data_IF_021579250516
#
_entry.id   IF_021579250516
#
_cell.length_a   1.000
_cell.length_b   1.000
_cell.length_c   1.000
_cell.angle_alpha   90.00
_cell.angle_beta   90.00
_cell.angle_gamma   90.00
#
_symmetry.space_group_name_H-M   'P 1'
#
loop_
_entity.id
_entity.type
_entity.pdbx_description
1 polymer ?
#
# COMPACT_ATOMS: atom_id res chain seq x y z
N UNK A 1 -8.67 36.36 6.59
CA UNK A 1 -8.64 36.76 7.85
C UNK A 1 -8.43 36.67 8.91
N UNK A 2 -7.91 37.89 9.48
CA UNK A 2 -7.18 38.56 10.66
C UNK A 2 -8.53 40.24 10.26
N UNK A 3 -7.92 40.77 9.37
CA UNK A 3 -8.59 42.06 8.78
C UNK A 3 -10.83 41.91 8.11
N UNK A 4 -10.84 40.88 7.88
CA UNK A 4 -11.98 40.43 7.74
C UNK A 4 -12.77 40.23 9.20
N UNK A 5 -12.25 39.65 9.83
CA UNK A 5 -12.85 39.62 11.47
C UNK A 5 -12.58 41.19 12.22
N UNK A 6 -11.58 42.03 12.22
CA UNK A 6 -11.63 43.12 12.32
C UNK A 6 -12.47 43.78 11.94
N UNK A 7 -12.99 43.62 10.72
CA UNK A 7 -13.87 44.84 9.97
C UNK A 7 -15.51 44.39 10.53
N UNK A 8 -15.62 42.62 10.80
CA UNK A 8 -16.70 42.46 11.40
C UNK A 8 -16.86 43.39 12.69
N UNK A 9 -15.98 43.41 13.49
CA UNK A 9 -16.08 43.50 15.11
C UNK A 9 -16.50 45.34 14.83
N UNK A 10 -15.70 45.77 14.03
CA UNK A 10 -15.83 47.59 13.87
C UNK A 10 -16.88 47.70 13.21
N UNK A 11 -17.92 47.26 12.14
CA UNK A 11 -19.01 47.00 12.17
C UNK A 11 -20.41 46.63 12.56
N UNK A 12 -19.97 45.81 13.71
CA UNK A 12 -20.99 45.58 14.29
C UNK A 12 -20.88 46.51 16.05
N UNK A 13 -20.19 46.83 16.30
CA UNK A 13 -20.20 47.96 17.11
C UNK A 13 -20.75 49.28 17.23
N UNK A 14 -21.76 49.46 16.47
CA UNK A 14 -22.29 50.42 16.32
C UNK A 14 -22.97 51.43 17.41
N UNK A 15 -22.26 52.20 18.06
CA UNK A 15 -22.47 53.06 19.15
C UNK A 15 -22.87 53.92 18.67
N UNK A 16 -24.07 54.53 19.92
CA UNK A 16 -24.72 55.63 19.91
C UNK A 16 -23.80 57.10 19.62
N UNK A 17 -22.95 57.61 18.74
CA UNK A 17 -22.66 58.88 18.83
C UNK A 17 -23.24 59.60 17.59
N UNK A 18 -23.96 60.86 17.83
CA UNK A 18 -23.75 61.82 16.39
C UNK A 18 -22.71 62.39 15.43
N UNK A 19 -23.48 61.84 14.52
CA UNK A 19 -22.62 61.89 13.05
C UNK A 19 -21.07 61.83 13.49
N UNK A 20 -20.61 60.35 12.82
CA UNK A 20 -18.83 60.03 12.36
C UNK A 20 -18.67 59.60 10.72
N UNK A 21 -19.87 60.11 10.08
CA UNK A 21 -19.82 60.41 8.15
C UNK A 21 -18.55 61.47 8.26
N UNK A 22 -17.72 62.19 9.34
CA UNK A 22 -16.46 63.22 9.14
C UNK A 22 -15.48 62.79 9.47
N UNK A 23 -15.18 61.42 9.78
CA UNK A 23 -13.72 61.23 9.59
C UNK A 23 -12.90 60.79 9.42
N UNK A 24 -13.58 60.29 7.60
CA UNK A 24 -12.69 59.40 6.55
C UNK A 24 -11.34 59.96 6.48
N UNK A 25 -10.41 59.86 7.27
CA UNK A 25 -8.60 60.51 6.89
C UNK A 25 -7.30 59.45 7.36
N UNK A 26 -6.88 59.04 6.43
CA UNK A 26 -5.93 59.22 6.11
C UNK A 26 -4.77 57.59 6.77
N UNK A 27 -4.81 56.58 6.81
CA UNK A 27 -3.03 56.17 6.53
C UNK A 27 -2.98 55.33 7.51
N UNK A 28 -2.12 54.01 6.68
CA UNK A 28 -0.68 53.33 7.33
C UNK A 28 -0.99 51.96 8.04
N UNK A 29 -1.13 51.35 7.12
CA UNK A 29 -0.59 49.74 7.32
C UNK A 29 0.42 50.37 8.09
N UNK A 30 0.98 49.34 8.96
CA UNK A 30 2.91 48.95 9.28
C UNK A 30 2.81 48.38 10.66
N UNK A 31 3.04 47.22 10.60
CA UNK A 31 3.38 46.68 12.21
C UNK A 31 2.27 45.28 12.48
N UNK A 32 2.53 44.06 11.93
CA UNK A 32 1.93 42.60 12.78
C UNK A 32 2.08 42.61 13.92
N UNK A 33 3.06 43.34 14.88
CA UNK A 33 2.49 42.86 16.43
C UNK A 33 2.15 43.80 17.13
N UNK A 34 1.56 44.58 16.62
CA UNK A 34 0.72 45.47 17.14
C UNK A 34 -1.34 45.27 17.44
N UNK A 35 -1.50 44.29 16.80
CA UNK A 35 -2.76 44.24 15.97
C UNK A 35 -3.46 43.66 17.53
N UNK A 36 -3.09 42.40 18.13
CA UNK A 36 -3.48 41.78 19.76
C UNK A 36 -3.94 43.28 20.44
N UNK A 37 -2.71 44.07 20.80
CA UNK A 37 -3.28 45.36 21.60
C UNK A 37 -4.47 46.21 21.18
N UNK A 38 -4.47 46.36 19.35
CA UNK A 38 -5.79 47.34 18.96
C UNK A 38 -6.73 46.58 19.63
N UNK A 39 -7.09 45.18 18.95
CA UNK A 39 -8.35 44.74 19.23
C UNK A 39 -8.75 44.76 20.76
N UNK A 40 -7.90 44.72 21.61
CA UNK A 40 -8.28 44.86 23.05
C UNK A 40 -8.62 46.35 23.40
N UNK A 41 -8.62 47.32 22.69
CA UNK A 41 -8.46 49.00 22.84
C UNK A 41 -10.10 49.54 22.50
N UNK A 42 -10.33 48.70 21.55
CA UNK A 42 -11.77 49.33 20.91
C UNK A 42 -13.04 48.96 21.76
N UNK A 43 -12.92 47.90 22.70
CA UNK A 43 -13.76 47.41 23.54
C UNK A 43 -14.19 48.53 25.06
N UNK A 44 -13.40 48.88 25.39
CA UNK A 44 -13.26 49.90 26.51
C UNK A 44 -13.95 51.27 25.64
N UNK A 45 -15.37 51.43 25.65
CA UNK A 45 -16.20 52.81 25.69
C UNK A 45 -17.16 52.87 26.38
N UNK A 46 -17.97 54.06 26.96
CA UNK A 46 -18.70 53.83 28.26
C UNK A 46 -20.00 54.00 27.26
N UNK A 47 -20.20 54.27 26.23
CA UNK A 47 -21.29 54.63 25.53
C UNK A 47 -22.12 53.47 25.50
N UNK A 48 -23.43 53.22 25.29
CA UNK A 48 -24.40 51.86 24.78
C UNK A 48 -24.46 52.11 23.48
N UNK A 49 -24.14 50.60 23.19
CA UNK A 49 -25.26 50.30 22.16
C UNK A 49 -26.21 50.36 21.63
N UNK A 50 -26.47 50.89 20.25
CA UNK A 50 -27.68 51.02 19.72
C UNK A 50 -28.51 49.97 19.51
N UNK A 51 -29.87 50.02 19.63
CA UNK A 51 -30.60 48.42 19.42
C UNK A 51 -30.27 47.78 18.10
N UNK A 52 -29.82 48.67 16.96
CA UNK A 52 -29.28 48.06 15.67
C UNK A 52 -27.71 47.21 15.80
N UNK A 53 -27.27 47.86 16.70
CA UNK A 53 -25.82 47.10 17.23
C UNK A 53 -26.05 46.49 18.13
N UNK A 54 -26.90 45.96 18.99
CA UNK A 54 -27.21 44.97 19.89
C UNK A 54 -27.67 44.08 19.02
N UNK A 55 -28.67 44.13 18.21
CA UNK A 55 -29.17 42.99 17.39
C UNK A 55 -27.71 42.41 16.25
N UNK A 56 -27.06 43.24 15.91
CA UNK A 56 -25.92 43.24 15.08
C UNK A 56 -25.08 42.02 15.94
N UNK A 57 -24.82 42.99 17.18
CA UNK A 57 -23.19 41.84 18.06
C UNK A 57 -24.58 40.84 18.68
N UNK A 58 -25.24 40.33 18.55
CA UNK A 58 -26.09 38.87 18.97
C UNK A 58 -25.94 38.18 18.00
N UNK A 59 -26.06 38.67 16.51
CA UNK A 59 -26.52 37.68 14.83
C UNK A 59 -24.58 37.32 14.96
N UNK A 60 -23.76 38.53 15.19
CA UNK A 60 -22.60 38.09 14.82
C UNK A 60 -21.26 37.47 16.46
N UNK A 61 -22.37 37.58 17.73
CA UNK A 61 -21.85 36.85 18.95
C UNK A 61 -20.88 35.91 18.78
N UNK A 62 -20.69 35.04 17.82
CA UNK A 62 -19.92 33.78 17.90
C UNK A 62 -18.30 33.98 17.56
N UNK A 63 -18.81 35.01 16.20
CA UNK A 63 -17.25 35.65 15.47
C UNK A 63 -16.68 36.80 16.67
N UNK A 64 -17.40 37.32 17.20
CA UNK A 64 -17.03 38.66 18.01
C UNK A 64 -16.06 38.09 19.11
N UNK A 65 -16.93 36.81 20.07
CA UNK A 65 -16.15 36.13 20.38
C UNK A 65 -14.69 35.69 20.24
N UNK A 66 -14.31 35.15 18.93
CA UNK A 66 -13.33 35.09 18.50
C UNK A 66 -11.89 35.84 18.68
N UNK A 67 -12.24 36.92 18.80
CA UNK A 67 -11.43 38.42 18.48
C UNK A 67 -11.10 39.01 19.36
N UNK A 68 -12.45 39.35 21.09
CA UNK A 68 -12.24 39.98 21.79
C UNK A 68 -11.37 39.16 23.55
N UNK A 69 -10.90 39.38 24.14
CA UNK A 69 -9.73 39.81 25.11
C UNK A 69 -11.32 39.82 26.35
N UNK A 70 -11.72 38.05 26.87
CA UNK A 70 -12.35 37.87 27.78
C UNK A 70 -11.69 37.83 29.46
N UNK A 71 -12.30 38.46 30.38
CA UNK A 71 -11.53 38.28 31.72
C UNK A 71 -9.98 38.03 31.60
N UNK A 72 -9.06 39.04 30.89
CA UNK A 72 -7.57 38.82 30.91
C UNK A 72 -6.97 37.39 29.79
N UNK A 73 -7.76 36.27 29.72
CA UNK A 73 -7.74 35.39 28.69
C UNK A 73 -7.48 35.73 27.26
N UNK A 74 -6.31 36.07 26.43
CA UNK A 74 -6.18 36.00 25.25
C UNK A 74 -7.48 35.59 24.44
N UNK A 75 -7.76 36.15 23.25
CA UNK A 75 -8.79 35.87 21.90
C UNK A 75 -8.63 34.47 21.95
N UNK A 76 -9.99 33.64 21.36
CA UNK A 76 -9.71 32.04 21.33
C UNK A 76 -8.87 31.89 20.11
N UNK A 77 -9.32 32.89 19.17
CA UNK A 77 -8.70 33.21 17.92
C UNK A 77 -7.02 33.10 18.11
N UNK A 78 -6.58 33.58 18.55
CA UNK A 78 -5.01 33.90 18.60
C UNK A 78 -4.42 32.55 19.44
N UNK A 79 -4.96 31.39 19.63
CA UNK A 79 -4.79 29.83 19.83
C UNK A 79 -4.73 28.97 18.48
N UNK A 80 -5.55 29.38 18.03
CA UNK A 80 -5.94 28.74 16.58
C UNK A 80 -4.90 29.52 15.19
N UNK A 81 -4.60 30.81 15.66
CA UNK A 81 -3.45 31.10 14.40
C UNK A 81 -1.83 30.87 15.18
N UNK A 82 -1.91 30.65 15.95
CA UNK A 82 -0.26 29.58 16.46
C UNK A 82 -0.36 28.05 15.45
N UNK A 83 -1.95 26.86 15.78
CA UNK A 83 -1.69 26.22 14.61
C UNK A 83 -1.71 26.23 13.19
N UNK A 84 -1.96 27.60 12.69
CA UNK A 84 -1.99 27.85 11.45
C UNK A 84 -0.44 28.12 10.79
N UNK A 85 0.51 28.76 11.83
CA UNK A 85 1.85 29.12 11.52
C UNK A 85 2.66 27.46 12.27
N UNK A 86 2.08 26.79 12.84
CA UNK A 86 2.61 25.84 13.09
C UNK A 86 2.47 24.71 11.56
N UNK A 87 1.23 25.19 11.22
CA UNK A 87 1.19 24.34 10.07
C UNK A 87 2.08 24.99 8.69
N UNK A 88 2.19 26.25 8.95
CA UNK A 88 3.04 26.76 8.02
C UNK A 88 4.46 25.94 7.77
N UNK A 89 5.10 26.46 8.94
CA UNK A 89 6.44 25.92 9.16
C UNK A 89 6.65 23.94 9.13
N UNK A 90 5.68 23.28 9.57
CA UNK A 90 5.19 22.58 9.14
C UNK A 90 5.51 21.70 7.51
N UNK A 91 4.60 22.31 6.72
CA UNK A 91 4.58 22.21 5.32
C UNK A 91 6.02 22.83 4.85
N UNK A 92 6.55 24.00 5.23
CA UNK A 92 7.98 24.19 4.93
C UNK A 92 9.06 24.39 5.18
N UNK A 93 9.29 23.01 6.01
CA UNK A 93 10.21 22.44 6.95
C UNK A 93 10.57 21.40 5.95
N UNK A 94 9.22 20.29 5.21
CA UNK A 94 8.80 19.68 3.98
C UNK A 94 9.51 20.37 2.85
N UNK A 95 9.28 21.34 2.92
CA UNK A 95 9.30 22.06 1.32
C UNK A 95 11.18 22.28 1.21
N UNK A 96 11.23 22.47 2.16
CA UNK A 96 12.82 23.40 2.17
C UNK A 96 13.86 21.99 2.55
N UNK A 97 13.71 20.47 2.62
CA UNK A 97 14.37 19.36 3.15
C UNK A 97 14.92 19.29 1.95
N UNK A 98 15.89 18.57 2.01
CA UNK A 98 17.54 17.38 0.79
C UNK A 98 16.11 17.20 -0.02
N UNK A 99 15.19 16.56 0.20
CA UNK A 99 14.67 15.42 -0.51
C UNK A 99 13.24 15.80 -0.03
N UNK A 100 12.66 16.49 -0.69
CA UNK A 100 10.79 17.48 -0.59
C UNK A 100 9.59 16.32 -0.63
N UNK A 101 10.16 15.07 -1.86
CA UNK A 101 9.52 14.15 -1.68
C UNK A 101 9.12 12.88 -0.99
N UNK A 102 10.29 12.16 -0.27
CA UNK A 102 10.56 11.49 0.91
C UNK A 102 10.45 12.14 2.01
N UNK A 103 10.26 13.85 2.00
CA UNK A 103 9.96 14.23 3.38
C UNK A 103 8.43 14.03 3.11
N UNK A 104 7.92 14.22 2.25
CA UNK A 104 6.14 14.47 2.14
C UNK A 104 5.90 13.16 2.58
N UNK A 105 6.45 11.98 1.67
CA UNK A 105 5.94 10.60 1.84
C UNK A 105 6.22 9.78 3.33
N UNK A 106 7.24 10.73 4.08
CA UNK A 106 7.46 10.50 5.68
C UNK A 106 6.38 10.73 6.34
N UNK A 107 6.25 11.78 6.17
CA UNK A 107 4.76 13.03 7.07
C UNK A 107 4.07 12.00 6.40
N UNK A 108 3.37 12.01 5.49
CA UNK A 108 2.30 10.93 5.24
C UNK A 108 2.26 10.18 5.29
N UNK A 109 2.91 8.94 5.79
CA UNK A 109 2.94 7.60 6.10
C UNK A 109 3.20 7.72 8.23
N UNK A 110 3.70 8.61 8.49
CA UNK A 110 3.60 9.07 10.36
C UNK A 110 2.49 9.59 10.29
N UNK A 111 1.77 10.17 9.76
CA UNK A 111 0.12 10.71 9.95
C UNK A 111 -1.13 9.71 9.82
N UNK A 112 -0.55 8.44 8.44
CA UNK A 112 -1.32 7.25 8.50
C UNK A 112 -1.41 6.54 9.75
N UNK A 113 0.05 6.24 9.75
CA UNK A 113 0.26 5.45 11.45
C UNK A 113 -0.71 6.00 12.83
N UNK A 114 -0.23 6.85 12.86
CA UNK A 114 -1.01 7.93 14.13
C UNK A 114 -1.87 8.49 14.12
N UNK A 115 -2.87 7.81 12.97
CA UNK A 115 -4.83 8.44 12.50
C UNK A 115 -4.88 9.83 12.49
N UNK A 116 -4.09 10.58 11.82
CA UNK A 116 -3.98 12.41 12.35
C UNK A 116 -3.63 12.92 13.74
N UNK A 117 -2.41 12.20 14.11
CA UNK A 117 -2.56 12.86 15.86
C UNK A 117 -1.13 13.81 15.41
N UNK A 118 -1.54 14.89 14.59
CA UNK A 118 -0.32 16.02 13.87
C UNK A 118 -1.28 17.28 13.62
N UNK A 119 -0.12 18.14 13.48
CA UNK A 119 -0.80 19.70 13.11
C UNK A 119 -1.97 19.91 12.04
N UNK A 120 -1.74 18.91 10.85
CA UNK A 120 -2.87 19.04 9.73
C UNK A 120 -4.25 18.74 11.01
N UNK A 121 -4.12 17.61 11.60
CA UNK A 121 -5.36 17.01 12.20
C UNK A 121 -5.84 17.79 13.32
N UNK A 122 -5.28 18.60 14.24
CA UNK A 122 -5.50 19.48 15.19
C UNK A 122 -6.41 20.98 14.46
N UNK A 123 -5.86 21.17 13.24
CA UNK A 123 -6.33 22.23 12.45
C UNK A 123 -7.73 21.73 11.85
N UNK A 124 -8.17 20.23 11.22
CA UNK A 124 -9.20 20.27 10.97
C UNK A 124 -10.17 19.56 12.70
N UNK A 125 -9.51 19.24 13.72
CA UNK A 125 -10.32 19.66 15.27
C UNK A 125 -10.66 20.92 15.24
N UNK A 126 -9.86 22.02 15.17
CA UNK A 126 -9.99 23.60 15.86
C UNK A 126 -11.18 23.78 14.80
N UNK A 127 -11.28 23.62 13.32
CA UNK A 127 -12.33 23.84 12.41
C UNK A 127 -13.66 23.63 13.03
N UNK A 128 -13.77 22.08 13.70
CA UNK A 128 -14.83 21.74 13.80
C UNK A 128 -15.56 22.93 15.83
N UNK A 129 -14.97 23.68 16.34
CA UNK A 129 -15.14 24.46 16.76
C UNK A 129 -14.67 25.69 16.75
N UNK A 130 -14.94 26.09 15.63
CA UNK A 130 -15.11 27.75 15.14
C UNK A 130 -16.43 27.82 14.70
N UNK A 131 -16.95 29.27 14.49
CA UNK A 131 -18.26 29.92 14.13
C UNK A 131 -17.77 29.71 12.08
N UNK A 132 -19.10 29.60 11.34
CA UNK A 132 -19.04 29.96 10.58
C UNK A 132 -18.62 31.74 9.83
N UNK A 133 -17.98 31.94 8.89
CA UNK A 133 -17.38 30.71 7.89
C UNK A 133 -16.11 30.45 7.97
N UNK A 134 -15.79 30.89 9.51
CA UNK A 134 -14.06 30.84 10.11
C UNK A 134 -13.76 28.91 9.61
N UNK A 135 -14.85 28.28 10.28
CA UNK A 135 -14.52 27.25 10.54
C UNK A 135 -14.26 26.31 8.97
N UNK A 136 -14.89 26.86 7.94
CA UNK A 136 -14.99 26.45 6.54
C UNK A 136 -13.36 26.58 5.94
N UNK A 137 -12.96 27.78 6.41
CA UNK A 137 -11.26 28.06 6.04
C UNK A 137 -10.61 27.17 6.70
N UNK A 138 -10.36 26.77 7.81
CA UNK A 138 -9.89 25.76 8.39
C UNK A 138 -9.85 25.02 8.11
N UNK A 139 -11.20 24.20 7.40
CA UNK A 139 -11.71 23.15 7.13
C UNK A 139 -10.78 22.37 5.68
N UNK A 140 -11.12 24.03 4.61
CA UNK A 140 -10.41 23.83 3.21
C UNK A 140 -8.90 23.66 3.71
N UNK A 141 -8.23 24.54 4.40
CA UNK A 141 -6.40 24.67 4.60
C UNK A 141 -6.23 23.04 5.16
N UNK A 142 -6.73 22.40 6.28
CA UNK A 142 -6.40 21.20 6.40
C UNK A 142 -6.65 20.31 5.50
N UNK A 143 -8.28 20.32 4.90
CA UNK A 143 -8.08 19.23 3.66
C UNK A 143 -7.39 19.64 2.92
N UNK A 144 -6.70 20.98 2.23
CA UNK A 144 -5.86 20.90 1.05
C UNK A 144 -4.66 21.12 1.22
N UNK A 145 -3.96 20.78 2.63
CA UNK A 145 -2.49 20.66 2.76
C UNK A 145 -2.41 18.77 2.90
N UNK A 146 -3.44 17.80 3.16
CA UNK A 146 -3.77 16.89 3.32
C UNK A 146 -3.46 16.53 1.93
N UNK A 147 -4.16 16.77 1.18
CA UNK A 147 -4.26 16.43 -0.49
C UNK A 147 -3.34 16.52 -1.22
N UNK A 148 -2.37 17.74 -1.02
CA UNK A 148 -0.82 18.06 -1.44
C UNK A 148 0.04 17.11 -0.72
N UNK A 149 -0.13 17.07 0.62
CA UNK A 149 1.56 15.77 1.08
C UNK A 149 0.74 14.69 0.52
N UNK A 150 -0.50 13.85 -0.14
CA UNK A 150 -1.04 12.65 -0.48
C UNK A 150 -0.41 12.42 -2.29
N UNK A 151 -0.63 13.64 -2.47
CA UNK A 151 -0.41 13.87 -4.47
C UNK A 151 1.05 13.73 -4.01
N UNK A 152 2.42 14.43 -3.74
CA UNK A 152 4.07 14.60 -3.37
C UNK A 152 4.24 13.20 -3.36
N UNK A 153 3.58 12.80 -2.10
CA UNK A 153 3.41 11.24 -1.75
C UNK A 153 3.54 10.27 -2.81
N UNK A 154 2.86 10.40 -3.36
CA UNK A 154 2.21 9.57 -4.70
C UNK A 154 3.30 9.26 -5.87
N UNK A 155 3.78 10.37 -5.88
CA UNK A 155 4.74 11.12 -6.83
C UNK A 155 6.13 10.04 -6.44
N UNK A 156 6.41 10.76 -5.41
CA UNK A 156 8.21 10.05 -4.35
C UNK A 156 7.47 8.22 -4.75
N UNK A 157 6.25 7.82 -4.20
CA UNK A 157 6.30 6.18 -4.18
C UNK A 157 6.64 5.69 -5.62
N UNK A 158 6.46 6.63 -6.70
CA UNK A 158 6.16 5.98 -7.92
C UNK A 158 8.03 6.09 -8.43
N UNK A 159 8.57 7.31 -8.06
CA UNK A 159 9.94 7.44 -8.38
C UNK A 159 10.82 5.98 -7.23
N UNK A 160 10.27 5.92 -5.81
CA UNK A 160 11.05 5.20 -5.26
C UNK A 160 10.61 3.26 -5.97
N UNK A 161 9.26 3.19 -6.07
CA UNK A 161 8.95 2.05 -6.56
C UNK A 161 9.65 2.03 -8.16
N UNK A 162 9.59 2.63 -8.94
CA UNK A 162 10.46 2.25 -10.25
C UNK A 162 11.76 2.27 -9.86
N UNK A 163 12.36 2.70 -9.05
CA UNK A 163 13.81 2.54 -9.02
C UNK A 163 14.59 1.52 -8.03
N UNK A 164 13.54 1.20 -7.12
CA UNK A 164 13.98 -0.23 -6.00
C UNK A 164 12.80 -1.62 -6.61
N UNK A 165 12.20 -1.55 -7.27
CA UNK A 165 11.27 -2.17 -7.57
C UNK A 165 11.30 -2.72 -8.74
N UNK A 166 10.82 -1.57 -9.92
CA UNK A 166 10.46 -2.12 -11.45
C UNK A 166 11.84 -2.35 -11.63
N UNK A 167 12.56 -1.62 -11.69
CA UNK A 167 14.30 -1.83 -12.08
C UNK A 167 14.49 -3.71 -12.29
N UNK A 168 15.01 -3.77 -10.71
CA UNK A 168 15.36 -5.43 -10.72
C UNK A 168 14.66 -6.01 -11.14
N UNK A 169 12.76 -5.94 -10.87
CA UNK A 169 11.98 -6.65 -11.52
C UNK A 169 12.48 -6.76 -13.41
N UNK A 170 12.39 -5.51 -13.82
CA UNK A 170 12.87 -5.54 -15.16
C UNK A 170 14.12 -6.42 -15.42
N UNK A 171 15.26 -6.63 -14.75
CA UNK A 171 16.67 -7.40 -15.19
C UNK A 171 16.31 -8.63 -15.13
N UNK A 172 15.85 -8.70 -13.60
CA UNK A 172 15.97 -10.42 -13.48
C UNK A 172 14.69 -11.58 -13.68
N UNK A 173 13.59 -10.59 -13.71
CA UNK A 173 12.16 -11.96 -13.99
C UNK A 173 11.42 -11.36 -14.96
N UNK A 174 11.45 -10.24 -15.23
CA UNK A 174 10.34 -9.48 -16.91
C UNK A 174 10.68 -10.43 -17.80
N UNK A 175 10.03 -11.02 -18.56
CA UNK A 175 9.94 -12.13 -19.73
C UNK A 175 10.72 -13.51 -19.04
N UNK A 176 10.51 -13.43 -18.09
CA UNK A 176 11.41 -15.05 -17.61
C UNK A 176 10.48 -15.98 -17.00
N UNK A 177 10.95 -17.04 -16.82
CA UNK A 177 9.66 -18.19 -16.30
C UNK A 177 10.27 -18.04 -14.59
N UNK A 178 9.15 -18.50 -13.89
CA UNK A 178 7.97 -18.82 -13.90
C UNK A 178 7.07 -17.74 -14.44
N UNK A 179 7.14 -16.31 -14.10
CA UNK A 179 5.90 -15.21 -14.65
C UNK A 179 5.29 -15.72 -15.54
N UNK A 180 6.40 -16.05 -16.43
CA UNK A 180 5.95 -15.53 -18.17
C UNK A 180 5.90 -17.50 -18.33
N UNK A 181 5.18 -17.84 -18.50
CA UNK A 181 5.08 -19.73 -18.54
C UNK A 181 5.33 -20.24 -20.22
N UNK A 182 5.82 -19.14 -20.97
CA UNK A 182 5.96 -20.13 -22.32
C UNK A 182 7.45 -19.14 -22.60
N UNK A 183 8.53 -18.58 -21.61
CA UNK A 183 9.05 -18.10 -21.16
C UNK A 183 10.46 -19.27 -21.92
N UNK A 184 11.44 -19.52 -22.26
CA UNK A 184 12.71 -20.34 -22.68
C UNK A 184 13.67 -20.19 -21.67
N UNK A 185 13.85 -18.83 -21.21
CA UNK A 185 14.59 -17.76 -19.87
C UNK A 185 14.14 -18.34 -18.85
N UNK A 186 15.20 -18.51 -17.76
CA UNK A 186 14.67 -18.73 -16.42
C UNK A 186 14.96 -17.34 -15.63
N UNK A 187 13.94 -17.09 -14.72
CA UNK A 187 14.74 -16.32 -13.42
C UNK A 187 15.64 -17.26 -12.73
N UNK A 188 17.05 -17.07 -11.90
CA UNK A 188 17.37 -17.47 -11.13
C UNK A 188 16.87 -17.62 -9.90
N UNK A 189 16.98 -18.62 -9.20
CA UNK A 189 16.28 -18.69 -7.45
C UNK A 189 16.83 -18.06 -6.93
N UNK A 190 18.35 -17.40 -7.04
CA UNK A 190 18.47 -16.37 -6.02
C UNK A 190 18.21 -14.77 -6.27
N UNK A 191 17.86 -14.18 -7.75
CA UNK A 191 16.97 -13.38 -7.92
C UNK A 191 15.56 -13.15 -7.28
N UNK A 192 15.23 -14.39 -7.41
CA UNK A 192 13.36 -15.10 -7.11
C UNK A 192 13.77 -14.78 -5.58
N UNK A 193 14.31 -15.45 -4.59
CA UNK A 193 14.40 -15.01 -3.44
C UNK A 193 14.77 -13.48 -2.80
N UNK A 194 15.70 -12.64 -3.95
CA UNK A 194 15.98 -11.76 -3.25
C UNK A 194 14.92 -10.69 -3.66
N UNK A 195 14.40 -10.52 -4.28
CA UNK A 195 12.83 -9.87 -4.41
C UNK A 195 11.92 -10.64 -3.62
N UNK A 196 11.35 -12.32 -3.40
CA UNK A 196 10.07 -12.07 -3.11
C UNK A 196 10.24 -12.84 -1.69
N UNK A 197 11.25 -13.14 -1.51
CA UNK A 197 11.38 -14.13 -0.06
C UNK A 197 10.63 -13.21 1.56
N UNK A 198 10.64 -13.62 2.45
CA UNK A 198 10.10 -12.63 3.21
C UNK A 198 10.60 -11.45 3.47
N UNK A 199 12.05 -11.30 3.58
CA UNK A 199 12.52 -10.39 4.01
C UNK A 199 13.25 -9.84 2.40
N UNK A 200 12.43 -10.12 1.12
CA UNK A 200 13.01 -10.11 0.21
C UNK A 200 12.79 -8.40 -0.45
N UNK A 201 13.22 -7.53 -1.00
CA UNK A 201 12.43 -6.62 -1.70
C UNK A 201 11.65 -6.01 -1.56
N UNK A 202 10.36 -6.75 -2.05
CA UNK A 202 8.94 -6.40 -2.35
C UNK A 202 7.95 -6.62 -1.31
N UNK A 203 8.70 -7.61 -0.05
CA UNK A 203 7.50 -7.54 0.75
C UNK A 203 8.34 -5.93 1.70
N UNK A 204 9.43 -6.16 1.64
CA UNK A 204 10.01 -4.58 2.34
C UNK A 204 9.35 -3.47 2.27
N UNK A 205 9.31 -3.45 0.76
CA UNK A 205 8.70 -2.15 0.38
C UNK A 205 7.53 -1.72 0.88
N UNK A 206 6.59 -3.10 0.48
CA UNK A 206 5.12 -3.37 0.83
C UNK A 206 4.96 -2.60 2.22
N UNK A 207 5.69 -3.38 3.11
CA UNK A 207 5.50 -3.38 4.44
C UNK A 207 5.84 -1.53 4.71
N UNK A 208 6.88 -1.32 4.16
CA UNK A 208 7.48 0.17 5.01
C UNK A 208 6.98 1.53 4.36
N UNK A 209 6.03 1.51 3.01
CA UNK A 209 5.66 2.38 2.17
C UNK A 209 4.42 2.42 1.72
N UNK A 210 4.25 1.07 1.53
CA UNK A 210 2.54 0.98 0.85
C UNK A 210 1.34 0.61 1.86
N UNK A 211 2.01 -0.59 2.98
CA UNK A 211 1.00 -0.96 3.68
C UNK A 211 0.01 0.61 4.53
N UNK A 212 0.90 1.24 4.94
CA UNK A 212 0.60 2.48 5.72
C UNK A 212 -0.72 2.95 5.27
N UNK A 213 -0.93 2.58 4.22
CA UNK A 213 -2.09 3.70 3.52
C UNK A 213 -2.94 2.93 3.30
N UNK A 214 -2.90 1.50 3.68
CA UNK A 214 -4.12 -0.01 3.14
C UNK A 214 -4.68 -0.05 4.07
N UNK A 215 -6.03 -1.10 4.24
CA UNK A 215 -6.59 -1.83 5.14
C UNK A 215 -6.74 -3.14 4.43
N UNK A 216 -6.00 -4.25 4.85
CA UNK A 216 -5.22 -5.53 4.70
C UNK A 216 -6.71 -6.44 5.26
N UNK A 217 -7.49 -7.27 4.58
CA UNK A 217 -8.42 -8.21 4.62
C UNK A 217 -7.55 -9.19 4.60
N UNK A 218 -8.04 -10.21 5.01
CA UNK A 218 -7.18 -11.65 4.22
C UNK A 218 -7.93 -12.06 2.99
N UNK A 219 -9.11 -11.04 2.54
CA UNK A 219 -9.18 -11.69 1.08
C UNK A 219 -9.31 -10.25 -0.10
N UNK A 220 -9.15 -9.21 0.47
CA UNK A 220 -9.68 -8.24 -0.03
C UNK A 220 -8.90 -6.76 0.58
N UNK A 221 -7.90 -5.86 -0.29
CA UNK A 221 -6.95 -4.95 -0.27
C UNK A 221 -7.59 -3.89 -0.66
N UNK A 222 -7.88 -2.31 0.37
CA UNK A 222 -8.50 -1.38 0.27
C UNK A 222 -7.65 0.09 0.91
N UNK A 223 -7.94 0.98 0.06
CA UNK A 223 -7.38 2.04 -0.12
C UNK A 223 -8.03 2.51 1.77
N UNK A 224 -6.96 2.90 2.62
CA UNK A 224 -7.04 3.34 3.29
C UNK A 224 -7.28 4.73 3.80
N UNK A 225 -8.89 5.21 4.40
CA UNK A 225 -9.39 6.79 4.29
C UNK A 225 -8.43 7.40 5.46
N UNK A 226 -8.18 8.54 5.50
CA UNK A 226 -8.31 9.39 6.88
C UNK A 226 -8.62 10.50 6.42
N UNK A 227 -9.43 11.29 6.98
CA UNK A 227 -10.23 12.84 7.02
C UNK A 227 -10.75 12.70 5.77
N UNK A 228 -11.10 11.62 4.81
CA UNK A 228 -12.15 11.80 3.95
C UNK A 228 -11.80 11.68 2.26
N UNK A 229 -9.99 11.79 2.84
CA UNK A 229 -9.29 11.66 1.64
C UNK A 229 -8.02 10.34 1.63
N UNK A 230 -7.29 9.35 0.87
CA UNK A 230 -6.27 8.72 0.79
C UNK A 230 -5.71 9.06 -0.57
N UNK A 231 -4.47 8.09 -0.98
CA UNK A 231 -3.79 7.99 -1.72
C UNK A 231 -4.34 7.46 -2.99
N UNK A 232 -4.22 7.55 -4.12
CA UNK A 232 -4.94 7.37 -5.50
C UNK A 232 -4.09 6.27 -5.70
N UNK A 233 -4.38 4.89 -5.35
CA UNK A 233 -4.16 3.34 -6.15
C UNK A 233 -5.07 2.94 -7.25
N UNK A 234 -4.58 2.37 -8.55
CA UNK A 234 -5.75 2.07 -8.77
C UNK A 234 -6.31 0.02 -8.51
N UNK A 235 -7.52 -0.13 -8.73
CA UNK A 235 -7.64 -1.48 -8.58
C UNK A 235 -7.02 -2.66 -9.10
N UNK A 236 -6.46 -2.20 -10.29
CA UNK A 236 -5.18 -3.30 -10.98
C UNK A 236 -4.29 -2.86 -10.18
N UNK A 237 -3.91 -1.86 -9.47
CA UNK A 237 -2.85 -1.97 -8.93
C UNK A 237 -2.70 -3.11 -7.79
N UNK A 238 -3.89 -2.71 -6.80
CA UNK A 238 -4.04 -3.43 -5.65
C UNK A 238 -3.72 -4.70 -5.89
N UNK A 239 -4.68 -4.87 -7.15
CA UNK A 239 -4.72 -6.35 -7.37
C UNK A 239 -3.35 -7.37 -7.73
N UNK A 240 -2.06 -6.96 -8.02
CA UNK A 240 -1.19 -6.77 -8.71
C UNK A 240 -0.52 -6.88 -7.14
N UNK A 241 -0.02 -6.19 -6.55
CA UNK A 241 0.25 -5.70 -5.28
C UNK A 241 -0.09 -7.21 -4.67
N UNK A 242 -1.33 -7.85 -4.21
CA UNK A 242 -2.02 -8.82 -3.78
C UNK A 242 -0.83 -10.23 -4.13
N UNK A 243 -1.43 -10.34 -5.83
CA UNK A 243 -0.75 -10.84 -6.31
C UNK A 243 1.07 -11.18 -5.94
N UNK A 244 1.76 -10.55 -5.86
CA UNK A 244 3.10 -10.31 -5.58
C UNK A 244 3.06 -10.97 -3.74
N UNK A 245 2.57 -10.64 -2.85
CA UNK A 245 2.24 -11.01 -1.73
C UNK A 245 1.74 -12.62 -1.59
N UNK A 246 1.59 -13.23 -2.81
CA UNK A 246 0.46 -14.39 -2.91
C UNK A 246 1.55 -15.23 -2.88
N UNK A 247 2.38 -14.79 -4.13
CA UNK A 247 3.74 -15.57 -4.24
C UNK A 247 4.57 -15.84 -3.50
N UNK A 248 4.99 -14.37 -2.28
CA UNK A 248 5.73 -14.62 -1.50
C UNK A 248 5.10 -15.76 -0.65
N UNK A 249 3.81 -15.72 -0.29
CA UNK A 249 3.76 -16.26 1.06
C UNK A 249 3.46 -17.94 0.23
N UNK A 250 3.32 -18.42 -0.89
CA UNK A 250 3.58 -19.55 -1.47
C UNK A 250 4.98 -20.55 -1.67
N UNK A 251 5.61 -19.57 -2.31
CA UNK A 251 7.04 -19.97 -2.51
C UNK A 251 8.09 -20.03 -0.78
N UNK A 252 7.83 -18.82 0.17
CA UNK A 252 8.36 -18.42 1.19
C UNK A 252 7.31 -19.04 2.45
N UNK A 253 6.53 -20.32 3.11
CA UNK A 253 5.75 -20.26 3.91
C UNK A 253 6.16 -20.28 4.89
N UNK A 254 5.59 -19.85 5.57
CA UNK A 254 6.09 -19.59 7.55
C UNK A 254 6.95 -18.24 7.63
N UNK A 255 6.97 -17.47 6.72
CA UNK A 255 8.12 -16.20 6.66
C UNK A 255 9.63 -17.13 6.15
N UNK A 256 9.78 -18.20 5.42
CA UNK A 256 10.93 -18.80 5.66
C UNK A 256 12.00 -17.89 4.82
N UNK A 257 13.52 -18.37 4.91
CA UNK A 257 14.59 -17.55 4.37
C UNK A 257 14.60 -18.14 3.03
N UNK A 258 14.72 -19.54 3.35
CA UNK A 258 15.26 -20.44 1.75
C UNK A 258 13.77 -20.77 1.21
N UNK A 259 14.18 -20.38 0.03
CA UNK A 259 13.49 -21.00 -0.97
C UNK A 259 13.03 -22.45 -0.84
N UNK A 260 11.69 -22.99 -0.50
CA UNK A 260 11.51 -24.35 -0.99
C UNK A 260 10.39 -25.43 0.04
N UNK A 261 9.98 -26.04 -0.64
CA UNK A 261 8.48 -26.86 -1.15
C UNK A 261 8.64 -28.06 -0.64
N UNK A 262 8.30 -28.58 0.39
CA UNK A 262 7.80 -29.77 1.26
C UNK A 262 6.59 -30.87 0.05
N UNK A 263 6.62 -32.00 -0.70
CA UNK A 263 5.36 -32.07 -1.26
C UNK A 263 5.80 -33.85 -1.16
N UNK A 264 4.19 -34.37 -1.13
CA UNK A 264 4.62 -36.01 -1.31
C UNK A 264 3.95 -36.48 -2.66
N UNK A 265 4.49 -37.25 -3.43
CA UNK A 265 4.12 -38.01 -4.30
C UNK A 265 3.23 -39.39 -3.90
N UNK A 266 2.09 -39.76 -4.44
CA UNK A 266 1.62 -41.08 -4.25
C UNK A 266 0.50 -41.40 -5.63
N UNK A 267 1.33 -42.65 -6.37
CA UNK A 267 0.74 -43.45 -7.29
C UNK A 267 -1.27 -43.71 -7.41
N UNK A 268 -2.07 -43.08 -8.29
CA UNK A 268 -2.85 -43.25 -8.24
C UNK A 268 -3.20 -44.40 -9.57
N UNK A 269 -3.13 -44.05 -10.58
CA UNK A 269 -2.79 -45.31 -12.12
C UNK A 269 -2.12 -44.61 -12.58
N UNK A 270 -1.58 -46.12 -13.48
CA UNK A 270 -0.80 -46.51 -14.25
C UNK A 270 -1.46 -47.36 -15.74
N UNK A 271 -1.41 -46.82 -17.07
CA UNK A 271 -1.96 -47.38 -17.73
C UNK A 271 -1.32 -48.89 -17.70
N UNK A 272 -2.04 -50.14 -18.26
CA UNK A 272 -2.31 -51.43 -18.01
C UNK A 272 -0.97 -51.55 -19.08
N UNK A 273 -1.20 -51.37 -20.05
CA UNK A 273 -0.11 -51.19 -21.17
C UNK A 273 2.28 -50.98 -20.96
N UNK A 274 1.60 -50.12 -19.82
CA UNK A 274 2.67 -49.54 -19.38
C UNK A 274 3.78 -50.59 -18.05
N UNK A 275 4.69 -51.21 -18.15
CA UNK A 275 5.20 -51.97 -17.18
C UNK A 275 5.85 -51.17 -16.08
N UNK A 276 6.34 -49.74 -16.28
CA UNK A 276 6.69 -48.87 -15.35
C UNK A 276 7.16 -47.56 -15.57
N UNK A 277 6.83 -46.59 -15.34
CA UNK A 277 6.31 -45.22 -14.78
C UNK A 277 7.76 -44.94 -13.69
N UNK A 278 8.81 -44.17 -14.29
CA UNK A 278 9.61 -43.19 -13.66
C UNK A 278 9.58 -41.67 -13.68
N UNK A 279 9.43 -40.77 -12.43
CA UNK A 279 9.62 -39.47 -12.42
C UNK A 279 11.41 -39.58 -11.98
N UNK A 280 12.43 -38.80 -12.60
CA UNK A 280 13.82 -38.56 -11.99
C UNK A 280 13.55 -36.59 -11.95
N UNK A 281 13.95 -36.59 -10.42
CA UNK A 281 13.43 -35.41 -9.93
C UNK A 281 14.98 -35.25 -9.15
N UNK A 282 15.59 -34.29 -9.60
CA UNK A 282 17.06 -34.40 -9.74
C UNK A 282 17.60 -35.69 -9.25
N UNK A 283 18.37 -35.88 -7.90
CA UNK A 283 18.67 -37.07 -7.77
C UNK A 283 17.72 -38.33 -6.95
N UNK A 284 16.42 -37.52 -6.89
CA UNK A 284 15.17 -38.33 -6.28
C UNK A 284 14.82 -39.31 -7.54
N UNK A 285 14.49 -40.42 -7.35
CA UNK A 285 13.82 -41.74 -8.34
C UNK A 285 12.50 -42.20 -7.39
N UNK A 286 11.35 -41.47 -8.43
CA UNK A 286 10.25 -42.02 -7.81
C UNK A 286 9.30 -42.94 -9.38
N UNK A 287 9.35 -44.31 -8.88
CA UNK A 287 9.26 -45.47 -9.56
C UNK A 287 7.94 -46.21 -9.78
N UNK A 288 6.57 -46.37 -10.45
CA UNK A 288 5.70 -47.46 -10.27
C UNK A 288 6.03 -48.32 -11.19
N UNK A 289 5.15 -49.79 -11.26
CA UNK A 289 5.58 -50.98 -11.54
C UNK A 289 4.26 -51.45 -11.12
N UNK A 290 2.50 -50.89 -11.26
CA UNK A 290 1.51 -51.76 -11.13
C UNK A 290 1.69 -52.55 -9.19
N UNK A 291 2.68 -52.05 -8.19
CA UNK A 291 2.70 -52.40 -6.91
C UNK A 291 1.99 -51.62 -6.04
N UNK A 292 2.08 -51.86 -4.82
CA UNK A 292 1.59 -51.50 -3.60
C UNK A 292 1.72 -49.64 -3.91
N UNK A 293 0.45 -49.03 -3.53
CA UNK A 293 0.84 -47.39 -3.71
C UNK A 293 0.84 -46.57 -3.16
N UNK A 294 2.35 -46.64 -2.86
CA UNK A 294 3.31 -45.79 -2.00
C UNK A 294 3.69 -44.38 -2.06
N UNK A 295 3.64 -43.63 -0.84
CA UNK A 295 4.04 -42.30 -0.54
C UNK A 295 5.48 -42.19 -0.61
N UNK A 296 5.51 -41.08 -1.47
CA UNK A 296 7.03 -40.60 -1.08
C UNK A 296 7.32 -39.14 -1.15
N UNK A 297 7.96 -38.83 0.12
CA UNK A 297 8.22 -37.25 0.06
C UNK A 297 9.58 -36.76 -0.68
N UNK A 298 9.37 -35.93 -0.72
CA UNK A 298 10.17 -35.12 -1.70
C UNK A 298 9.90 -33.43 -1.30
N UNK A 299 11.63 -32.35 -1.80
CA UNK A 299 11.28 -31.17 -1.46
C UNK A 299 12.28 -30.76 -2.86
N UNK A 300 11.04 -29.69 -3.51
CA UNK A 300 12.10 -28.86 -4.33
C UNK A 300 12.54 -27.20 -3.36
N UNK A 301 13.88 -26.52 -3.75
CA UNK A 301 14.64 -27.16 -5.27
C UNK A 301 15.63 -28.68 -4.87
N UNK A 302 15.33 -29.69 -5.70
CA UNK A 302 16.07 -30.58 -6.11
C UNK A 302 17.51 -30.69 -5.89
N UNK A 303 18.43 -29.59 -6.15
CA UNK A 303 20.12 -29.23 -5.80
C UNK A 303 20.06 -27.97 -6.04
N UNK A 304 21.07 -27.59 -5.48
CA UNK A 304 21.38 -25.87 -5.08
C UNK A 304 22.61 -25.78 -6.96
N UNK A 305 22.91 -26.58 -7.37
CA UNK A 305 23.55 -26.41 -8.26
C UNK A 305 22.46 -26.13 -9.60
N UNK A 306 22.03 -24.98 -10.37
CA UNK A 306 21.18 -25.04 -11.50
C UNK A 306 21.30 -25.91 -12.43
N UNK A 307 22.23 -25.93 -12.84
CA UNK A 307 22.94 -26.99 -14.02
C UNK A 307 22.57 -28.26 -13.97
N UNK A 308 22.73 -29.05 -12.48
CA UNK A 308 22.24 -30.05 -12.23
C UNK A 308 20.62 -30.62 -11.86
N UNK A 309 19.96 -29.39 -12.16
CA UNK A 309 18.37 -29.18 -12.05
C UNK A 309 17.51 -29.49 -13.14
N UNK A 310 17.50 -31.27 -13.13
CA UNK A 310 16.49 -31.29 -14.20
C UNK A 310 15.27 -32.43 -14.01
N UNK A 311 14.72 -32.54 -14.56
CA UNK A 311 13.30 -33.51 -14.26
C UNK A 311 12.71 -34.22 -15.43
N UNK A 312 12.81 -35.55 -15.55
CA UNK A 312 12.31 -36.34 -16.31
C UNK A 312 11.55 -37.48 -15.93
N UNK A 313 10.37 -37.52 -17.07
CA UNK A 313 9.18 -39.00 -17.02
C UNK A 313 9.26 -39.28 -17.91
N UNK A 314 9.56 -41.03 -17.51
CA UNK A 314 10.02 -41.83 -18.26
C UNK A 314 8.87 -43.19 -18.38
N UNK A 315 8.22 -43.05 -19.79
CA UNK A 315 7.06 -44.80 -19.55
C UNK A 315 7.85 -45.96 -20.16
N UNK A 316 8.05 -46.89 -19.54
CA UNK A 316 8.54 -47.97 -20.00
C UNK A 316 6.90 -48.85 -20.27
N UNK A 317 7.46 -49.60 -22.26
CA UNK A 317 6.20 -50.71 -22.74
C UNK A 317 7.06 -51.71 -22.37
N UNK A 318 6.29 -52.77 -23.18
CA UNK A 318 7.05 -54.18 -23.94
C UNK A 318 8.08 -53.62 -25.15
N UNK A 319 7.75 -52.79 -26.11
CA UNK A 319 8.57 -52.51 -26.98
C UNK A 319 9.01 -50.95 -27.24
N UNK A 320 8.31 -50.29 -26.18
CA UNK A 320 8.28 -48.54 -26.28
C UNK A 320 9.17 -47.94 -25.40
N UNK A 321 10.21 -46.76 -25.19
CA UNK A 321 10.21 -46.11 -24.03
C UNK A 321 10.02 -45.02 -24.58
N UNK A 322 9.55 -44.23 -23.30
CA UNK A 322 9.62 -42.69 -23.48
C UNK A 322 10.25 -42.22 -22.59
N UNK A 323 10.87 -40.47 -23.15
CA UNK A 323 11.38 -39.50 -22.24
C UNK A 323 11.14 -38.59 -22.28
N UNK A 324 10.44 -37.97 -21.70
CA UNK A 324 10.97 -36.45 -21.61
C UNK A 324 11.29 -35.52 -20.63
N UNK A 325 12.19 -34.83 -21.07
CA UNK A 325 12.66 -34.08 -20.22
C UNK A 325 12.70 -32.46 -19.79
N UNK A 326 12.81 -31.96 -18.91
CA UNK A 326 12.77 -30.36 -18.25
C UNK A 326 13.80 -30.59 -18.13
N UNK A 327 14.54 -29.09 -18.01
CA UNK A 327 15.66 -28.49 -17.06
C UNK A 327 15.73 -27.09 -16.78
N UNK A 328 16.61 -27.18 -15.61
CA UNK A 328 16.84 -25.88 -15.34
C UNK A 328 16.29 -25.91 -13.70
N UNK A 329 16.52 -25.01 -12.75
CA UNK A 329 16.13 -24.82 -11.28
C UNK A 329 14.63 -24.96 -11.48
N UNK A 330 13.77 -24.47 -12.20
CA UNK A 330 12.12 -24.77 -12.47
C UNK A 330 11.37 -26.05 -12.93
N UNK A 331 12.65 -26.96 -13.65
CA UNK A 331 11.89 -28.10 -14.18
C UNK A 331 10.76 -28.63 -13.79
N UNK A 332 10.40 -28.31 -12.40
CA UNK A 332 9.44 -29.30 -11.78
C UNK A 332 7.83 -28.75 -12.25
N UNK A 333 8.03 -26.99 -12.52
CA UNK A 333 6.90 -26.24 -12.45
C UNK A 333 6.85 -26.63 -14.04
N UNK A 334 7.84 -26.50 -14.98
CA UNK A 334 7.45 -26.68 -15.95
C UNK A 334 6.89 -27.89 -16.69
N UNK A 335 7.37 -29.37 -15.93
CA UNK A 335 6.69 -30.80 -15.83
C UNK A 335 5.38 -30.64 -15.52
N UNK A 336 4.58 -29.84 -14.41
CA UNK A 336 3.36 -29.44 -13.93
C UNK A 336 3.03 -28.82 -14.92
N UNK A 337 3.57 -27.61 -16.00
CA UNK A 337 2.74 -27.07 -16.85
C UNK A 337 2.36 -27.52 -18.09
N UNK A 338 3.16 -29.08 -18.18
CA UNK A 338 2.86 -29.55 -19.14
C UNK A 338 1.71 -30.60 -18.67
N UNK A 339 1.55 -30.96 -17.36
CA UNK A 339 0.60 -31.92 -16.94
C UNK A 339 -0.82 -31.09 -17.01
N UNK A 340 -1.79 -32.18 -16.63
CA UNK A 340 -2.97 -32.29 -16.43
C UNK A 340 -3.47 -32.11 -15.17
N UNK A 341 -3.50 -30.70 -14.34
CA UNK A 341 -3.70 -30.91 -12.97
C UNK A 341 -5.36 -30.75 -12.55
N UNK A 342 -5.70 -31.49 -11.72
CA UNK A 342 -7.15 -31.42 -11.43
C UNK A 342 -7.23 -31.67 -9.66
N UNK A 343 -8.06 -30.18 -9.02
CA UNK A 343 -8.39 -30.31 -7.69
C UNK A 343 -9.06 -31.19 -7.07
N UNK A 344 -8.73 -31.59 -5.90
CA UNK A 344 -9.17 -32.87 -5.00
C UNK A 344 -10.22 -31.77 -3.92
N UNK A 345 -10.80 -32.23 -2.94
CA UNK A 345 -11.78 -31.85 -2.46
C UNK A 345 -11.02 -31.69 -0.98
N UNK A 346 -9.90 -32.05 -0.69
CA UNK A 346 -8.35 -31.07 0.03
C UNK A 346 -8.01 -30.24 -0.77
N UNK A 347 -7.56 -29.09 -0.16
CA UNK A 347 -6.95 -27.97 -0.86
C UNK A 347 -5.69 -27.82 -0.64
N UNK A 348 -5.02 -28.87 0.18
CA UNK A 348 -3.68 -29.29 -0.24
C UNK A 348 -3.04 -30.79 -1.05
N UNK A 349 -4.40 -30.89 -1.72
CA UNK A 349 -3.83 -32.62 -2.65
C UNK A 349 -4.48 -32.15 -4.19
N UNK A 350 -3.77 -32.34 -4.91
CA UNK A 350 -4.28 -32.45 -6.55
C UNK A 350 -3.59 -33.64 -6.85
N UNK A 351 -4.78 -34.11 -7.84
CA UNK A 351 -4.15 -35.10 -8.96
C UNK A 351 -3.54 -34.84 -10.39
N UNK A 352 -2.43 -35.01 -10.82
CA UNK A 352 -1.85 -34.53 -11.18
C UNK A 352 -1.61 -35.80 -12.11
N UNK A 353 -1.91 -36.04 -14.07
CA UNK A 353 -1.77 -36.50 -14.89
C UNK A 353 -1.05 -35.95 -15.82
N UNK A 354 0.34 -37.37 -16.05
CA UNK A 354 1.13 -37.38 -16.67
C UNK A 354 0.84 -37.62 -18.05
N UNK A 355 1.30 -37.49 -19.29
CA UNK A 355 1.51 -37.99 -20.44
C UNK A 355 2.46 -37.65 -21.51
N UNK A 356 2.61 -39.47 -21.83
CA UNK A 356 3.94 -39.43 -22.94
C UNK A 356 3.09 -40.34 -23.85
N UNK A 357 3.47 -40.15 -25.09
CA UNK A 357 3.34 -40.51 -26.16
C UNK A 357 1.51 -40.65 -25.59
N UNK A 358 0.80 -42.27 -26.05
CA UNK A 358 -0.94 -42.63 -25.50
C UNK A 358 -0.36 -42.77 -24.23
N UNK A 359 0.72 -42.97 -23.32
CA UNK A 359 0.09 -43.62 -21.91
C UNK A 359 0.34 -41.93 -21.50
N UNK A 360 -0.79 -43.21 -19.99
CA UNK A 360 -1.46 -42.24 -19.09
C UNK A 360 -0.76 -42.78 -17.64
N UNK A 361 -0.01 -41.88 -16.98
CA UNK A 361 0.44 -41.93 -14.93
C UNK A 361 -0.43 -41.17 -14.59
N UNK A 362 -1.08 -41.21 -13.72
CA UNK A 362 -1.61 -39.97 -12.35
C UNK A 362 -1.48 -40.41 -11.38
N UNK A 363 -0.55 -38.85 -10.56
CA UNK A 363 -0.34 -39.31 -9.12
C UNK A 363 -1.25 -38.02 -8.11
N UNK A 364 -1.30 -38.57 -6.97
CA UNK A 364 -1.78 -37.53 -5.78
C UNK A 364 -0.29 -36.88 -5.64
N UNK A 365 -0.38 -35.42 -5.59
CA UNK A 365 0.68 -34.48 -5.18
C UNK A 365 0.02 -33.97 -4.04
N UNK A 366 0.62 -34.08 -2.48
CA UNK A 366 -0.06 -33.25 -1.29
C UNK A 366 1.06 -32.69 -0.91
N UNK A 367 1.09 -31.05 -0.62
CA UNK A 367 1.45 -30.21 0.06
C UNK A 367 1.14 -29.83 1.50
N UNK A 368 2.26 -29.54 2.01
CA UNK A 368 2.23 -29.31 3.46
C UNK A 368 1.42 -27.42 3.97
N UNK A 369 1.13 -27.31 2.53
CA UNK A 369 0.04 -25.77 3.12
C UNK A 369 -0.89 -25.71 1.63
N UNK A 370 -1.95 -25.33 1.77
CA UNK A 370 -2.87 -24.92 1.05
C UNK A 370 -3.02 -24.19 -0.31
N UNK A 371 -1.88 -22.44 0.68
CA UNK A 371 -0.96 -22.09 -0.29
C UNK A 371 0.29 -22.62 -0.64
N UNK A 372 0.30 -23.07 -2.33
CA UNK A 372 1.50 -23.48 -2.38
C UNK A 372 1.93 -23.22 -4.17
N UNK A 373 2.86 -23.44 -4.41
CA UNK A 373 3.39 -22.80 -5.75
C UNK A 373 3.31 -23.92 -6.85
N UNK A 374 2.61 -24.90 -6.90
CA UNK A 374 2.82 -25.86 -7.85
C UNK A 374 1.71 -25.99 -8.60
N UNK A 375 0.25 -24.88 -7.95
CA UNK A 375 -0.99 -24.41 -8.37
C UNK A 375 -1.55 -23.29 -7.96
N UNK A 376 -0.33 -22.05 -8.64
CA UNK A 376 -0.85 -20.84 -8.01
C UNK A 376 -1.26 -19.99 -9.51
N UNK A 377 -2.01 -20.10 -9.41
CA UNK A 377 -2.69 -19.20 -10.74
C UNK A 377 -1.95 -17.58 -10.67
N UNK A 378 -1.67 -17.31 -9.77
CA UNK A 378 -1.19 -15.94 -9.58
C UNK A 378 0.36 -15.26 -9.88
N UNK A 379 0.88 -16.56 -10.15
CA UNK A 379 2.21 -16.64 -10.48
C UNK A 379 2.58 -16.10 -12.15
N UNK A 380 1.80 -16.64 -13.15
CA UNK A 380 1.32 -16.33 -14.23
C UNK A 380 1.04 -15.25 -14.86
N UNK A 381 -0.06 -14.78 -13.57
CA UNK A 381 -1.03 -13.13 -14.01
C UNK A 381 -0.15 -12.44 -13.44
N UNK A 382 0.63 -12.66 -12.30
CA UNK A 382 1.36 -11.53 -12.01
C UNK A 382 2.62 -10.53 -12.72
N UNK A 383 2.08 -9.03 -12.74
CA UNK A 383 2.80 -8.18 -13.99
C UNK A 383 2.79 -6.95 -13.24
N UNK A 384 4.02 -6.64 -13.14
CA UNK A 384 4.94 -5.13 -11.79
C UNK A 384 3.90 -4.09 -12.15
N UNK A 385 3.31 -3.25 -11.35
CA UNK A 385 2.65 -2.11 -12.45
C UNK A 385 3.99 -0.94 -12.42
N UNK A 386 3.45 -0.48 -13.43
CA UNK A 386 4.53 0.18 -14.15
C UNK A 386 4.59 1.86 -13.02
N UNK A 387 3.10 1.67 -12.47
CA UNK A 387 3.51 3.10 -11.50
C UNK A 387 1.59 2.31 -10.32
N UNK A 388 2.10 3.09 -9.55
CA UNK A 388 1.46 2.89 -8.04
C UNK A 388 -0.02 3.20 -8.39
#
# INVERSE_FOLDING_TARGET
>A
LLRVLETINLNTNLRNKPNLLQQAGANKLKKLGGVGKKLAKSVKSDVPLTSVGKTLRSRFSKLIALTESVNGKPAQLQRHLITLLELQRYLSDISVSADPGVAALNASIARMKTNGKDVIGQLRRDSKRLPKPVNQWFKTISSSSWQLLLTASRRQLNTEWDNQIVTDYDQSMKNRYPLFRNSTQETSLEDFSNFFAADGKYLQFLRQKIYPFLKISSRKWSLKKLNGQTIKFTRKTLKQLSRGVAISNAFFPKNAEDIGVKFRLKPLFLDAKVKRFTLLLGDNKVTYRHGPARSQSLQWPFSEDPESNKVSMRFESSGNKTNTIFKGSWAIFKLLDAAKIKSTKSADKYQVTFTGDSYTAKYEFTTNSVNNPFNLPEIHAFRIPRKL
#
